data_IF_032707487786
#
_entry.id   IF_032707487786
#
_cell.length_a   1.000
_cell.length_b   1.000
_cell.length_c   1.000
_cell.angle_alpha   90.00
_cell.angle_beta   90.00
_cell.angle_gamma   90.00
#
_symmetry.space_group_name_H-M   'P 1'
#
loop_
_entity.id
_entity.type
_entity.pdbx_description
1 polymer ?
#
# COMPACT_ATOMS: atom_id res chain seq x y z
N UNK A 1 12.24 -19.16 17.32
CA UNK A 1 11.38 -18.12 17.21
C UNK A 1 10.84 -17.42 17.61
N UNK A 2 10.54 -16.19 17.36
CA UNK A 2 9.39 -15.49 18.80
C UNK A 2 8.19 -15.85 18.98
N UNK A 3 7.34 -15.45 19.92
CA UNK A 3 6.33 -15.19 19.94
C UNK A 3 5.73 -14.50 18.98
N UNK A 4 6.10 -13.29 18.27
CA UNK A 4 5.56 -12.64 17.51
C UNK A 4 5.57 -13.44 15.97
N UNK A 5 6.91 -14.37 15.72
CA UNK A 5 6.90 -14.77 14.38
C UNK A 5 5.79 -16.41 14.62
N UNK A 6 5.84 -16.91 15.72
CA UNK A 6 4.38 -18.35 15.84
C UNK A 6 3.18 -17.35 15.68
N UNK A 7 2.95 -16.10 16.29
CA UNK A 7 1.70 -15.59 15.81
C UNK A 7 1.34 -15.01 14.69
N UNK A 8 2.27 -14.75 13.56
CA UNK A 8 2.44 -14.12 12.11
C UNK A 8 2.48 -15.09 11.36
N UNK A 9 3.06 -16.31 11.44
CA UNK A 9 2.71 -17.69 10.78
C UNK A 9 1.42 -18.15 10.97
N UNK A 10 0.55 -18.34 12.35
CA UNK A 10 -0.81 -18.64 12.52
C UNK A 10 -1.52 -18.19 11.73
N UNK A 11 -1.52 -16.49 12.06
CA UNK A 11 -2.75 -15.61 10.88
C UNK A 11 -2.37 -15.15 9.16
N UNK A 12 -0.57 -16.11 8.87
CA UNK A 12 -1.03 -16.42 7.69
C UNK A 12 -1.49 -17.09 7.42
N UNK A 13 -1.42 -18.62 7.85
CA UNK A 13 -2.13 -19.95 7.67
C UNK A 13 -3.42 -19.74 7.64
N UNK A 14 -4.12 -18.95 8.16
CA UNK A 14 -5.71 -18.92 8.82
C UNK A 14 -5.58 -17.61 7.28
N UNK A 15 -5.15 -17.06 7.14
CA UNK A 15 -5.55 -15.60 6.09
C UNK A 15 -5.12 -16.55 4.52
N UNK A 16 -4.70 -17.23 4.94
CA UNK A 16 -4.62 -18.11 3.18
C UNK A 16 -5.62 -18.65 3.09
N UNK A 17 -5.81 -19.37 4.24
CA UNK A 17 -7.41 -20.94 4.26
C UNK A 17 -8.77 -20.20 4.32
N UNK A 18 -8.79 -18.91 4.80
CA UNK A 18 -10.25 -17.82 4.69
C UNK A 18 -9.96 -17.12 3.11
N UNK A 19 -9.14 -17.09 2.82
CA UNK A 19 -8.66 -16.36 1.14
C UNK A 19 -9.32 -17.15 0.00
N UNK A 20 -8.99 -18.51 0.31
CA UNK A 20 -9.07 -19.80 -0.88
C UNK A 20 -10.86 -19.65 -0.49
N UNK A 21 -11.04 -19.77 0.63
CA UNK A 21 -12.72 -19.96 0.95
C UNK A 21 -13.58 -18.72 0.79
N UNK A 22 -13.03 -17.72 0.00
CA UNK A 22 -12.93 -16.65 -0.54
C UNK A 22 -14.10 -15.62 1.21
N UNK A 23 -13.72 -15.94 2.27
CA UNK A 23 -13.64 -15.38 3.47
C UNK A 23 -13.04 -13.72 3.93
N UNK A 24 -13.66 -13.11 2.97
CA UNK A 24 -12.53 -11.86 2.58
C UNK A 24 -12.39 -11.24 3.97
N UNK A 25 -13.20 -10.98 4.69
CA UNK A 25 -12.88 -10.04 5.99
C UNK A 25 -12.27 -10.67 6.99
N UNK A 26 -12.45 -11.97 7.17
CA UNK A 26 -11.31 -13.03 7.75
C UNK A 26 -10.12 -13.16 7.60
N UNK A 27 -9.99 -13.26 6.12
CA UNK A 27 -8.60 -12.96 5.34
C UNK A 27 -7.87 -11.79 5.22
N UNK A 28 -8.34 -10.57 5.51
CA UNK A 28 -8.29 -9.25 5.84
C UNK A 28 -7.89 -8.83 7.12
N UNK A 29 -8.62 -9.98 8.13
CA UNK A 29 -8.24 -9.50 9.68
C UNK A 29 -7.15 -10.21 9.99
N UNK A 30 -6.32 -11.23 9.61
CA UNK A 30 -5.74 -12.13 9.57
C UNK A 30 -4.53 -11.85 9.17
N UNK A 31 -4.22 -11.27 7.82
CA UNK A 31 -3.34 -10.53 6.73
C UNK A 31 -2.75 -9.40 7.14
N UNK A 32 -3.68 -8.74 7.72
CA UNK A 32 -3.61 -6.94 8.84
C UNK A 32 -2.77 -7.13 9.67
N UNK A 33 -3.02 -8.75 10.68
CA UNK A 33 -2.46 -8.40 11.62
C UNK A 33 -0.66 -9.34 11.14
N UNK A 34 -0.47 -10.03 10.52
CA UNK A 34 0.94 -9.91 9.70
C UNK A 34 1.85 -8.64 9.70
N UNK A 35 0.64 -7.80 8.82
CA UNK A 35 0.88 -6.80 8.32
C UNK A 35 1.70 -5.78 9.44
N UNK A 36 0.81 -5.99 10.39
CA UNK A 36 0.84 -4.96 12.25
C UNK A 36 2.19 -5.64 12.78
N UNK A 37 2.63 -6.67 12.49
CA UNK A 37 3.65 -7.56 13.40
C UNK A 37 5.25 -7.41 12.20
N UNK A 38 4.40 -7.44 11.11
CA UNK A 38 6.04 -7.18 9.85
C UNK A 38 5.82 -6.05 8.97
N UNK A 39 5.55 -4.75 9.74
CA UNK A 39 5.36 -3.82 9.01
C UNK A 39 6.05 -3.70 7.05
N UNK A 40 7.08 -3.76 7.37
CA UNK A 40 8.61 -3.80 6.11
C UNK A 40 8.24 -5.36 5.25
N UNK A 41 7.32 -6.16 5.63
CA UNK A 41 7.55 -7.46 4.54
C UNK A 41 6.35 -7.16 3.53
N UNK A 42 7.23 -7.09 2.48
CA UNK A 42 6.32 -6.56 0.85
C UNK A 42 5.23 -7.18 0.68
N UNK A 43 5.84 -8.54 1.40
CA UNK A 43 5.01 -10.29 0.64
C UNK A 43 3.65 -10.21 1.03
N UNK A 44 3.53 -9.69 2.48
CA UNK A 44 2.36 -9.71 3.53
C UNK A 44 1.52 -8.48 3.12
N UNK A 45 2.06 -7.40 2.87
CA UNK A 45 1.60 -6.01 1.61
C UNK A 45 0.88 -6.34 0.94
N UNK A 46 1.37 -7.18 -0.49
CA UNK A 46 0.82 -7.75 -1.58
C UNK A 46 -0.09 -8.78 -1.20
N UNK A 47 0.19 -9.27 -0.55
CA UNK A 47 -1.14 -10.34 -0.17
C UNK A 47 -2.40 -9.96 0.13
N UNK A 48 -2.15 -8.60 1.53
CA UNK A 48 -3.22 -7.95 1.73
C UNK A 48 -3.90 -7.27 1.09
N UNK A 49 -3.13 -6.64 0.08
CA UNK A 49 -3.21 -5.38 -1.15
C UNK A 49 -4.27 -6.37 -2.24
N UNK A 50 -4.20 -7.83 -2.64
CA UNK A 50 -4.61 -8.57 -3.46
C UNK A 50 -5.98 -9.18 -3.08
N UNK A 51 -6.10 -9.47 -1.73
CA UNK A 51 -7.09 -10.24 -1.01
C UNK A 51 -8.05 -8.67 -1.29
N UNK A 52 -7.52 -7.26 -0.70
CA UNK A 52 -8.87 -6.20 -0.41
C UNK A 52 -8.86 -6.15 -1.72
N UNK A 53 -8.23 -6.29 -2.50
CA UNK A 53 -8.92 -5.77 -4.14
C UNK A 53 -9.80 -7.09 -4.68
N UNK A 54 -9.38 -8.24 -4.68
CA UNK A 54 -10.75 -9.49 -4.35
C UNK A 54 -11.83 -9.20 -3.78
N UNK A 55 -11.91 -8.69 -2.15
CA UNK A 55 -13.05 -8.53 -1.90
C UNK A 55 -14.12 -7.71 -2.53
N UNK A 56 -13.06 -6.69 -3.07
CA UNK A 56 -14.40 -5.33 -3.80
C UNK A 56 -15.11 -5.74 -5.14
N UNK A 57 -14.13 -6.77 -5.62
CA UNK A 57 -14.71 -7.76 -7.24
C UNK A 57 -13.74 -6.68 -8.50
N UNK A 58 -12.40 -6.38 -7.79
CA UNK A 58 -11.81 -5.65 -8.79
C UNK A 58 -12.48 -4.25 -8.98
N UNK A 59 -13.34 -3.47 -8.46
CA UNK A 59 -14.40 -2.38 -9.32
C UNK A 59 -13.40 -0.85 -9.50
N UNK A 60 -12.37 -1.22 -8.83
CA UNK A 60 -11.30 0.10 -9.10
C UNK A 60 -11.96 0.91 -8.23
N UNK A 61 -12.91 0.70 -7.41
CA UNK A 61 -13.26 1.87 -6.14
C UNK A 61 -13.66 1.91 -5.10
N UNK A 62 -12.83 0.54 -4.42
CA UNK A 62 -13.16 -0.10 -3.07
C UNK A 62 -14.57 -0.15 -2.68
N UNK A 63 -14.97 0.46 -1.61
CA UNK A 63 -15.79 -0.02 -1.01
C UNK A 63 -17.19 1.83 -1.63
N UNK A 64 -16.57 2.53 -2.51
CA UNK A 64 -17.05 3.25 -3.19
C UNK A 64 -17.92 4.49 -2.17
N UNK A 65 -18.69 5.31 -2.72
CA UNK A 65 -18.77 6.57 -2.14
C UNK A 65 -19.22 6.52 -0.37
N UNK A 66 -20.11 5.79 -0.23
CA UNK A 66 -20.39 4.95 1.13
C UNK A 66 -19.37 5.59 2.38
N UNK A 67 -18.02 5.34 1.99
CA UNK A 67 -16.41 5.31 2.60
C UNK A 67 -15.98 6.76 2.80
N UNK A 68 -16.38 7.63 1.82
CA UNK A 68 -15.86 8.59 1.96
C UNK A 68 -15.65 9.38 3.45
N UNK A 69 -16.58 9.19 4.43
CA UNK A 69 -16.22 9.98 5.66
C UNK A 69 -14.70 9.24 6.42
N UNK A 70 -15.28 8.25 5.89
CA UNK A 70 -14.12 7.02 7.16
C UNK A 70 -12.55 7.66 6.44
N UNK A 71 -12.54 7.65 4.78
CA UNK A 71 -11.63 7.90 4.43
C UNK A 71 -11.22 9.82 4.69
N UNK A 72 -11.40 10.47 5.11
CA UNK A 72 -11.58 11.49 5.46
C UNK A 72 -10.84 11.68 6.59
N UNK A 73 -11.63 11.01 8.07
CA UNK A 73 -11.03 10.65 9.28
C UNK A 73 -9.82 10.39 9.19
N UNK A 74 -9.51 9.11 8.11
CA UNK A 74 -7.78 8.46 7.49
C UNK A 74 -7.09 9.63 7.45
N UNK A 75 -6.97 10.02 6.02
CA UNK A 75 -6.86 11.58 5.47
C UNK A 75 -6.17 12.55 6.74
N UNK A 76 -7.15 13.12 7.68
CA UNK A 76 -6.79 13.72 8.63
C UNK A 76 -6.09 13.21 9.18
N UNK A 77 -5.62 11.77 9.80
CA UNK A 77 -4.55 11.29 10.91
C UNK A 77 -3.24 11.29 10.28
N UNK A 78 -3.65 10.82 8.58
CA UNK A 78 -2.34 10.74 7.79
C UNK A 78 -1.52 12.23 8.05
N UNK A 79 -1.68 13.32 7.80
CA UNK A 79 -1.28 14.07 7.64
C UNK A 79 -0.90 14.89 9.12
N UNK A 80 -1.82 14.70 10.39
CA UNK A 80 -1.47 14.99 11.28
C UNK A 80 0.18 14.00 11.56
N UNK A 81 0.06 12.39 11.70
CA UNK A 81 0.86 11.65 11.94
C UNK A 81 2.90 12.60 11.30
N UNK A 82 2.23 12.53 9.23
CA UNK A 82 3.07 13.34 8.62
C UNK A 82 3.66 14.46 9.10
N UNK A 83 3.00 15.47 9.97
CA UNK A 83 3.28 16.51 10.44
C UNK A 83 4.21 16.38 11.90
N UNK A 84 4.17 15.34 12.06
CA UNK A 84 4.95 14.76 13.16
C UNK A 84 6.26 14.19 12.77
N UNK A 85 6.35 13.75 11.67
CA UNK A 85 7.27 12.80 11.57
C UNK A 85 7.10 11.51 11.79
N UNK A 86 5.92 11.03 12.27
CA UNK A 86 5.45 9.69 13.16
C UNK A 86 5.42 8.18 12.15
N UNK A 87 5.96 8.60 11.33
CA UNK A 87 5.67 7.73 10.15
C UNK A 87 4.91 6.21 10.39
N UNK A 88 5.57 5.52 10.96
CA UNK A 88 4.83 4.15 11.77
C UNK A 88 3.33 4.59 11.56
N UNK A 89 2.95 5.74 12.10
CA UNK A 89 1.31 5.69 12.58
C UNK A 89 0.42 6.34 11.17
N UNK A 90 1.41 7.11 10.41
CA UNK A 90 1.40 7.44 8.88
C UNK A 90 0.96 6.14 8.18
N UNK A 91 1.65 4.92 7.81
CA UNK A 91 1.63 4.11 7.33
C UNK A 91 0.34 2.88 7.95
N UNK A 92 0.53 3.09 9.40
CA UNK A 92 -0.39 2.13 9.61
C UNK A 92 -2.14 2.51 9.42
N UNK A 93 -1.97 3.98 9.73
CA UNK A 93 -3.53 4.91 8.55
C UNK A 93 -4.00 4.64 7.24
N UNK A 94 -2.57 4.60 6.61
CA UNK A 94 -2.70 4.97 5.21
C UNK A 94 -3.34 3.27 5.04
N UNK A 95 -2.44 1.94 4.99
CA UNK A 95 -3.02 0.69 4.99
C UNK A 95 -4.02 0.67 5.80
N UNK A 96 -5.08 1.28 6.79
CA UNK A 96 -6.83 1.28 7.18
C UNK A 96 -7.38 1.64 5.90
N UNK A 97 -6.86 2.97 5.11
CA UNK A 97 -7.86 3.16 4.08
C UNK A 97 -7.66 2.31 3.28
N UNK A 98 -6.45 1.60 2.95
CA UNK A 98 -6.23 0.61 1.41
C UNK A 98 -7.16 -0.63 1.80
N UNK A 99 -7.89 -0.75 2.94
CA UNK A 99 -8.93 -1.43 3.13
C UNK A 99 -9.80 -1.05 3.03
N UNK A 100 -10.28 0.06 2.43
CA UNK A 100 -11.38 0.64 1.72
C UNK A 100 -11.36 0.62 0.74
N UNK A 101 -10.89 1.52 0.52
CA UNK A 101 -9.58 1.43 -1.09
C UNK A 101 -8.90 1.24 -1.48
N UNK A 102 -8.44 0.30 -2.21
CA UNK A 102 -6.83 -0.81 -2.33
C UNK A 102 -6.34 0.18 -3.54
N UNK A 103 -7.02 0.97 -4.60
CA UNK A 103 -7.02 1.38 -5.86
C UNK A 103 -7.01 3.03 -5.27
N UNK A 104 -6.95 3.32 -3.86
CA UNK A 104 -6.67 5.10 -4.00
C UNK A 104 -5.02 5.23 -4.42
N UNK A 105 -4.68 6.28 -4.89
CA UNK A 105 -2.89 6.43 -5.55
C UNK A 105 -2.80 7.09 -4.21
N UNK A 106 -3.34 8.35 -3.67
CA UNK A 106 -2.77 9.29 -2.75
C UNK A 106 -2.53 7.97 -1.08
N UNK A 107 -3.26 6.79 -0.99
CA UNK A 107 -2.95 6.37 0.49
C UNK A 107 -2.09 5.14 -0.14
N UNK A 108 -1.82 4.94 -1.18
CA UNK A 108 -0.67 4.00 -1.82
C UNK A 108 0.58 4.90 -2.32
N UNK A 109 0.87 6.69 -2.21
CA UNK A 109 1.72 7.11 -2.12
C UNK A 109 2.00 7.23 -0.83
N UNK A 110 1.08 7.40 0.08
CA UNK A 110 0.94 7.95 1.50
C UNK A 110 1.80 6.62 2.41
N UNK A 111 1.73 5.31 1.88
CA UNK A 111 3.11 3.98 2.50
C UNK A 111 3.84 3.93 1.93
N UNK A 112 3.56 4.53 0.49
CA UNK A 112 5.20 4.67 -0.19
C UNK A 112 6.37 5.66 0.78
N UNK A 113 6.37 7.05 0.97
CA UNK A 113 6.44 7.98 1.71
C UNK A 113 6.83 7.48 3.06
N UNK A 114 5.98 6.96 3.89
CA UNK A 114 5.89 6.43 5.38
C UNK A 114 7.31 5.44 5.08
N UNK A 115 7.29 4.17 4.26
CA UNK A 115 8.41 3.37 3.87
C UNK A 115 9.51 3.55 3.71
N UNK A 116 9.59 4.40 2.97
CA UNK A 116 11.14 5.73 2.74
C UNK A 116 11.79 5.83 3.81
N UNK A 117 10.53 6.98 4.30
CA UNK A 117 11.24 7.61 5.37
C UNK A 117 11.98 6.33 6.71
N UNK A 118 11.30 5.37 6.50
CA UNK A 118 11.62 4.11 7.48
C UNK A 118 12.65 2.90 6.97
N UNK A 119 13.07 3.05 5.73
CA UNK A 119 13.71 2.60 4.65
C UNK A 119 13.98 1.32 4.28
N UNK A 120 12.39 1.35 3.80
CA UNK A 120 11.78 -0.15 3.91
C UNK A 120 11.67 0.24 2.55
N UNK A 121 12.74 0.09 1.33
CA UNK A 121 12.79 0.52 0.50
C UNK A 121 12.23 0.04 -0.76
N UNK A 122 12.05 -1.28 -0.94
CA UNK A 122 11.33 -2.60 -1.06
C UNK A 122 9.44 -2.33 -0.88
N UNK A 123 9.34 -2.04 -0.18
CA UNK A 123 7.56 -1.67 0.23
C UNK A 123 7.34 -0.02 -0.24
N UNK A 124 8.02 0.48 -0.09
CA UNK A 124 8.21 1.91 -0.61
C UNK A 124 8.11 2.03 -2.41
N UNK A 125 8.95 0.70 -3.16
CA UNK A 125 8.68 0.57 -4.40
C UNK A 125 7.56 0.28 -5.04
N UNK A 126 7.16 -0.45 -4.03
CA UNK A 126 5.69 -1.85 -4.36
C UNK A 126 4.23 -0.69 -4.36
N UNK A 127 4.76 0.30 -3.67
CA UNK A 127 3.55 0.96 -2.74
C UNK A 127 3.13 2.52 -3.87
N UNK A 128 4.26 2.88 -4.51
CA UNK A 128 4.60 4.19 -5.40
C UNK A 128 4.54 3.00 -6.59
N UNK A 129 4.82 2.06 -6.90
CA UNK A 129 4.54 1.06 -8.09
C UNK A 129 2.67 0.75 -8.45
N UNK A 130 2.39 1.01 -7.34
CA UNK A 130 0.74 0.42 -7.18
C UNK A 130 0.08 1.73 -7.47
N UNK A 131 0.73 3.03 -7.06
CA UNK A 131 -0.15 4.82 -7.55
C UNK A 131 0.13 4.54 -8.40
N UNK A 132 0.96 4.44 -9.31
CA UNK A 132 1.66 4.61 -10.56
C UNK A 132 0.34 3.81 -11.48
N UNK A 133 0.30 2.46 -10.81
CA UNK A 133 -0.07 1.52 -11.91
C UNK A 133 -1.95 1.78 -12.00
N UNK A 134 -2.44 2.08 -10.91
CA UNK A 134 -3.85 2.83 -10.97
C UNK A 134 -4.11 3.87 -11.53
N UNK A 135 -3.24 4.73 -11.91
CA UNK A 135 -3.57 5.57 -12.64
C UNK A 135 -2.02 6.58 -13.43
N UNK A 136 -1.98 5.72 -14.51
CA UNK A 136 -0.81 6.06 -15.03
C UNK A 136 -0.41 7.39 -15.77
N UNK A 137 -1.58 7.95 -15.96
CA UNK A 137 -1.45 9.26 -16.46
C UNK A 137 -1.63 10.43 -15.35
N UNK A 138 -1.15 10.34 -14.24
CA UNK A 138 -0.73 11.06 -13.42
C UNK A 138 0.57 10.99 -13.31
N UNK A 139 0.98 12.23 -13.72
CA UNK A 139 2.59 12.44 -13.96
C UNK A 139 3.09 12.91 -12.34
N UNK A 140 2.75 13.18 -11.76
CA UNK A 140 3.17 12.68 -10.14
C UNK A 140 3.23 11.99 -9.24
N UNK A 141 2.28 10.88 -9.72
CA UNK A 141 2.88 9.70 -9.04
C UNK A 141 3.98 8.82 -9.84
N UNK A 142 3.96 9.12 -11.51
CA UNK A 142 4.94 8.76 -12.30
C UNK A 142 6.38 9.14 -11.53
N UNK A 143 6.53 10.55 -11.06
CA UNK A 143 7.67 11.29 -10.77
C UNK A 143 8.17 10.69 -9.76
N UNK A 144 7.08 10.20 -8.44
CA UNK A 144 7.57 9.83 -7.53
C UNK A 144 7.87 8.38 -7.31
N UNK A 145 7.58 7.40 -8.12
CA UNK A 145 7.82 6.17 -8.08
C UNK A 145 9.45 5.79 -9.71
N UNK A 146 9.72 7.17 -10.23
CA UNK A 146 10.72 6.89 -10.87
C UNK A 146 11.77 7.25 -9.46
N UNK A 147 11.24 8.58 -9.11
CA UNK A 147 12.36 8.55 -7.81
C UNK A 147 12.92 7.47 -6.73
N UNK A 148 12.33 6.79 -6.44
CA UNK A 148 12.24 5.62 -5.97
C UNK A 148 13.08 4.67 -6.68
N UNK A 149 12.88 4.34 -7.90
CA UNK A 149 13.01 3.87 -8.81
C UNK A 149 14.95 4.06 -8.47
N UNK A 150 15.00 5.03 -8.84
CA UNK A 150 16.54 6.26 -8.81
C UNK A 150 16.88 6.04 -7.90
N UNK A 151 16.72 5.97 -6.31
CA UNK A 151 16.94 5.48 -4.77
C UNK A 151 16.90 4.29 -4.77
N UNK A 152 16.32 2.97 -5.19
CA UNK A 152 16.80 1.79 -5.02
C UNK A 152 17.87 1.18 -6.36
N UNK A 153 17.85 1.96 -7.33
CA UNK A 153 19.82 1.47 -8.40
C UNK A 153 19.25 1.25 -9.52
N UNK A 154 17.43 1.10 -9.76
CA UNK A 154 16.72 1.01 -10.86
C UNK A 154 16.86 1.82 -12.35
N UNK A 155 17.76 2.97 -12.22
CA UNK A 155 18.08 3.42 -12.95
C UNK A 155 17.18 3.31 -14.43
N UNK A 156 17.22 2.58 -15.14
CA UNK A 156 17.02 1.63 -16.68
C UNK A 156 15.36 1.83 -16.25
N UNK A 157 14.52 1.71 -15.49
CA UNK A 157 13.30 1.26 -15.08
C UNK A 157 12.80 2.79 -15.01
N UNK A 158 14.09 3.72 -13.95
CA UNK A 158 13.65 4.93 -13.75
C UNK A 158 12.72 5.93 -15.00
N UNK A 159 14.42 5.74 -15.93
CA UNK A 159 14.02 6.16 -17.03
C UNK A 159 12.90 6.53 -17.91
N UNK A 160 12.65 5.02 -17.84
CA UNK A 160 11.54 4.71 -18.82
C UNK A 160 10.56 5.12 -18.56
N UNK A 161 9.81 5.73 -16.93
CA UNK A 161 9.24 6.24 -16.31
C UNK A 161 9.17 7.37 -16.85
N UNK A 162 10.37 7.94 -16.46
CA UNK A 162 10.49 9.60 -16.97
C UNK A 162 10.37 9.90 -18.57
N UNK A 163 10.37 9.34 -19.45
CA UNK A 163 9.90 9.20 -20.52
C UNK A 163 8.65 9.07 -20.96
N UNK A 164 8.14 8.02 -19.82
CA UNK A 164 6.16 7.86 -19.91
C UNK A 164 6.08 9.41 -19.56
N UNK A 165 6.57 10.01 -18.49
CA UNK A 165 6.10 11.27 -18.17
C UNK A 165 6.23 12.55 -19.53
N UNK A 166 7.37 12.50 -20.11
CA UNK A 166 7.61 13.55 -21.53
C UNK A 166 6.53 13.33 -22.41
N UNK A 167 6.18 12.05 -22.45
CA UNK A 167 5.01 11.82 -23.77
C UNK A 167 3.69 11.84 -23.13
N UNK A 168 3.77 12.44 -21.71
CA UNK A 168 2.44 12.91 -21.01
C UNK A 168 2.54 14.68 -21.20
N UNK A 169 3.56 14.98 -21.34
CA UNK A 169 3.94 16.72 -21.55
C UNK A 169 4.78 16.82 -22.56
N UNK A 170 4.42 17.05 -23.94
CA UNK A 170 5.88 16.98 -24.84
C UNK A 170 6.64 18.15 -24.84
#
# INVERSE_FOLDING_TARGET
MSQKDKLCADCWRKGTEAMQKQNWDYALQMFGTCVSLKPENVVYRQTLRGCTQKKYDNNKTGAGGLAKAKLMGIRSRIKKARGKEEWADMDKAAEEGLLINPWDTGLNCDVGEAAQKREFMELAEFAYKTAFEADVKNKENAIRFADILDEVGKYTDACKILEHVTKLDP
#
